data_IF_282935639435
#
_entry.id   IF_282935639435
#
_cell.length_a   1.000
_cell.length_b   1.000
_cell.length_c   1.000
_cell.angle_alpha   90.00
_cell.angle_beta   90.00
_cell.angle_gamma   90.00
#
_symmetry.space_group_name_H-M   'P 1'
#
loop_
_entity.id
_entity.type
_entity.pdbx_description
1 polymer ?
#
# COMPACT_ATOMS: atom_id res chain seq x y z
N UNK A 1 -44.91 -7.64 21.70
CA UNK A 1 -44.29 -6.77 21.30
C UNK A 1 -42.90 -7.62 21.45
N UNK A 2 -41.98 -7.27 20.35
CA UNK A 2 -40.98 -8.10 20.41
C UNK A 2 -39.83 -7.17 21.25
N UNK A 3 -38.34 -7.49 21.75
CA UNK A 3 -37.72 -7.02 22.43
C UNK A 3 -36.89 -5.84 21.43
N UNK A 4 -36.87 -4.71 22.26
CA UNK A 4 -35.93 -3.61 21.21
C UNK A 4 -34.61 -4.09 21.12
N UNK A 5 -33.91 -3.23 19.72
CA UNK A 5 -32.94 -3.59 19.47
C UNK A 5 -31.76 -3.26 20.35
N UNK A 6 -30.52 -3.51 21.12
CA UNK A 6 -29.76 -3.23 22.58
C UNK A 6 -29.02 -2.45 21.60
N UNK A 7 -28.51 -2.10 20.39
CA UNK A 7 -27.83 -0.98 19.79
C UNK A 7 -28.30 0.39 20.29
N UNK A 8 -27.01 1.30 20.41
CA UNK A 8 -27.08 2.58 20.95
C UNK A 8 -26.71 3.56 19.55
N UNK A 9 -27.72 3.70 18.93
CA UNK A 9 -27.21 4.92 17.95
C UNK A 9 -26.66 6.41 18.03
N UNK A 10 -26.25 7.50 17.29
CA UNK A 10 -26.13 8.82 17.64
C UNK A 10 -27.41 9.18 17.17
N UNK A 11 -27.50 10.20 18.26
CA UNK A 11 -29.01 11.06 18.06
C UNK A 11 -28.39 12.24 17.08
N UNK A 12 -28.82 12.23 15.94
CA UNK A 12 -28.39 13.10 14.88
C UNK A 12 -28.11 14.77 15.68
N UNK A 13 -27.07 14.91 15.10
CA UNK A 13 -26.45 16.74 15.37
C UNK A 13 -26.16 16.96 16.72
N UNK A 14 -25.71 15.68 17.91
CA UNK A 14 -25.78 15.52 19.53
C UNK A 14 -24.63 14.07 19.20
N UNK A 15 -23.88 14.77 20.29
CA UNK A 15 -22.88 14.19 20.90
C UNK A 15 -23.21 12.88 22.28
N UNK A 16 -25.26 12.85 21.79
CA UNK A 16 -25.58 11.96 22.73
C UNK A 16 -26.07 10.87 21.96
N UNK A 17 -26.06 9.45 22.92
CA UNK A 17 -26.79 8.25 22.09
C UNK A 17 -27.90 7.66 22.81
N UNK A 18 -29.15 7.33 21.61
CA UNK A 18 -29.94 6.88 21.99
C UNK A 18 -30.66 5.05 21.75
N UNK A 19 -31.56 4.87 22.11
CA UNK A 19 -31.69 3.32 21.84
C UNK A 19 -32.46 3.34 20.37
N UNK A 20 -32.17 2.08 20.03
CA UNK A 20 -32.25 2.04 18.54
C UNK A 20 -33.84 1.70 18.90
N UNK A 21 -34.09 2.31 17.75
CA UNK A 21 -36.06 2.21 18.22
C UNK A 21 -36.48 0.92 16.78
N UNK A 22 -35.87 0.52 16.39
CA UNK A 22 -36.18 -0.58 15.99
C UNK A 22 -36.57 -2.05 16.81
N UNK A 23 -36.67 -2.57 15.91
CA UNK A 23 -37.49 -4.10 16.81
C UNK A 23 -36.09 -4.96 16.52
N UNK A 24 -35.76 -6.14 18.18
CA UNK A 24 -34.73 -6.85 17.68
C UNK A 24 -35.18 -7.96 17.20
N UNK A 25 -34.83 -8.52 16.03
CA UNK A 25 -35.49 -9.77 15.40
C UNK A 25 -34.35 -11.12 15.50
N UNK A 26 -33.12 -10.27 16.01
CA UNK A 26 -31.63 -11.60 15.78
C UNK A 26 -31.14 -11.44 17.09
N UNK A 27 -31.00 -12.39 18.31
CA UNK A 27 -30.16 -12.97 19.40
C UNK A 27 -28.93 -13.06 18.77
N UNK A 28 -28.02 -12.15 19.58
CA UNK A 28 -26.15 -12.14 19.44
C UNK A 28 -25.89 -12.09 20.72
N UNK A 29 -25.00 -12.95 21.55
CA UNK A 29 -24.30 -13.04 22.80
C UNK A 29 -25.10 -12.68 24.06
N UNK A 30 -26.83 -12.79 23.99
CA UNK A 30 -27.18 -12.88 24.99
C UNK A 30 -28.18 -11.61 24.83
N UNK A 31 -27.89 -10.79 23.91
CA UNK A 31 -28.93 -9.64 23.66
C UNK A 31 -29.51 -9.64 22.30
N UNK A 32 -30.60 -9.02 22.06
CA UNK A 32 -31.65 -8.78 21.10
C UNK A 32 -31.02 -7.37 19.80
N UNK A 33 -30.99 -7.62 18.64
CA UNK A 33 -30.39 -6.62 17.72
C UNK A 33 -31.23 -6.98 16.51
N UNK A 34 -31.36 -5.17 15.75
CA UNK A 34 -32.50 -5.59 14.64
C UNK A 34 -31.26 -5.84 13.52
N UNK A 35 -31.61 -6.22 12.69
CA UNK A 35 -30.85 -6.36 11.33
C UNK A 35 -29.67 -5.68 10.85
N UNK A 36 -29.89 -4.38 10.99
CA UNK A 36 -29.35 -3.53 10.93
C UNK A 36 -27.46 -3.36 11.56
N UNK A 37 -27.87 -3.78 13.09
CA UNK A 37 -27.05 -3.62 14.31
C UNK A 37 -26.88 -5.28 14.76
N UNK A 38 -27.03 -6.26 14.33
CA UNK A 38 -26.51 -7.47 14.32
C UNK A 38 -24.94 -8.06 14.27
N UNK A 39 -24.05 -7.35 15.52
CA UNK A 39 -22.43 -7.78 15.83
C UNK A 39 -22.04 -8.60 14.51
N UNK A 40 -22.78 -9.75 13.92
CA UNK A 40 -21.69 -10.45 12.84
C UNK A 40 -22.17 -10.05 11.43
N UNK A 41 -23.37 -9.42 11.39
CA UNK A 41 -23.88 -8.78 10.08
C UNK A 41 -22.73 -7.67 9.67
N UNK A 42 -22.91 -6.72 11.09
CA UNK A 42 -21.71 -5.34 10.84
C UNK A 42 -20.24 -6.07 10.82
N UNK A 43 -19.80 -6.80 11.51
CA UNK A 43 -18.65 -7.41 11.23
C UNK A 43 -18.20 -8.17 9.93
N UNK A 44 -19.28 -8.65 9.54
CA UNK A 44 -19.05 -9.16 7.85
C UNK A 44 -18.93 -7.71 7.02
N UNK A 45 -19.81 -6.83 7.11
CA UNK A 45 -19.80 -5.67 6.30
C UNK A 45 -18.86 -5.04 6.47
N UNK A 46 -18.51 -4.81 7.58
CA UNK A 46 -16.89 -3.77 7.58
C UNK A 46 -15.83 -4.71 7.15
N UNK A 47 -15.78 -6.23 7.31
CA UNK A 47 -14.43 -6.89 6.73
C UNK A 47 -14.51 -6.60 5.52
N UNK A 48 -15.77 -6.62 4.33
CA UNK A 48 -15.73 -6.77 3.06
C UNK A 48 -15.37 -5.07 2.86
N UNK A 49 -15.70 -3.84 3.36
CA UNK A 49 -15.49 -2.60 3.20
C UNK A 49 -13.71 -2.26 3.18
N UNK A 50 -13.66 -2.89 4.45
CA UNK A 50 -11.74 -3.29 4.48
C UNK A 50 -10.67 -3.62 3.64
N UNK A 51 -11.90 -4.98 3.00
CA UNK A 51 -11.00 -5.53 2.26
C UNK A 51 -10.89 -5.21 0.25
N UNK A 52 -11.88 -4.53 0.20
CA UNK A 52 -12.13 -3.12 -0.46
C UNK A 52 -11.34 -2.24 -0.89
N UNK A 53 -11.14 -1.26 0.24
CA UNK A 53 -10.44 0.04 0.46
C UNK A 53 -9.13 -1.01 0.54
N UNK A 54 -8.45 -1.81 1.16
CA UNK A 54 -7.37 -2.61 0.71
C UNK A 54 -7.09 -2.74 -1.05
N UNK A 55 -7.72 -3.40 -0.81
CA UNK A 55 -7.49 -3.69 -2.71
C UNK A 55 -7.42 -2.35 -3.78
N UNK A 56 -8.16 -1.27 -2.83
CA UNK A 56 -7.86 -0.34 -3.81
C UNK A 56 -6.43 0.78 -3.63
N UNK A 57 -6.29 0.16 -2.38
CA UNK A 57 -4.95 1.09 -1.72
C UNK A 57 -3.66 -0.19 -2.62
N UNK A 58 -3.58 -1.12 -2.54
CA UNK A 58 -2.84 -2.06 -3.09
C UNK A 58 -2.43 -2.47 -4.58
N UNK A 59 -3.72 -1.70 -5.57
CA UNK A 59 -3.75 -1.37 -6.86
C UNK A 59 -3.24 0.22 -6.93
N UNK A 60 -3.46 1.17 -6.00
CA UNK A 60 -2.78 2.64 -6.29
C UNK A 60 -1.01 2.54 -5.85
N UNK A 61 -0.61 1.77 -4.93
CA UNK A 61 0.92 1.48 -4.31
C UNK A 61 1.42 0.78 -5.21
N UNK A 62 0.71 -0.19 -6.17
CA UNK A 62 1.40 -0.87 -7.48
C UNK A 62 1.44 -0.41 -8.62
N UNK A 63 0.76 0.38 -8.62
CA UNK A 63 0.69 1.81 -10.06
C UNK A 63 1.61 2.96 -9.89
N UNK A 64 2.03 3.19 -8.57
CA UNK A 64 3.07 4.21 -8.01
C UNK A 64 4.02 3.96 -8.22
N UNK A 65 4.38 2.37 -8.09
CA UNK A 65 5.94 1.93 -7.81
C UNK A 65 6.49 1.24 -9.56
N UNK A 66 5.44 0.59 -10.15
CA UNK A 66 5.65 0.57 -11.42
C UNK A 66 5.97 2.24 -12.65
N UNK A 67 5.57 3.23 -11.97
CA UNK A 67 5.71 4.49 -12.61
C UNK A 67 7.15 4.77 -12.01
N UNK A 68 7.37 4.46 -10.69
CA UNK A 68 8.85 4.45 -10.27
C UNK A 68 10.04 3.96 -10.74
N UNK A 69 9.31 2.57 -10.86
CA UNK A 69 10.67 1.27 -11.52
C UNK A 69 10.56 1.73 -13.19
N UNK A 70 9.90 2.48 -13.59
CA UNK A 70 9.58 2.70 -14.94
C UNK A 70 10.40 4.04 -15.59
N UNK A 71 11.02 5.25 -14.19
CA UNK A 71 11.65 6.18 -14.28
C UNK A 71 13.20 5.68 -13.97
N UNK A 72 13.55 4.51 -13.12
CA UNK A 72 14.49 4.13 -12.71
C UNK A 72 15.38 2.77 -13.48
N UNK A 73 14.79 2.27 -14.60
CA UNK A 73 15.27 1.72 -15.68
C UNK A 73 15.60 2.88 -16.74
N UNK A 74 14.64 3.74 -16.85
CA UNK A 74 15.22 4.34 -17.84
C UNK A 74 16.65 4.74 -17.35
N UNK A 75 16.13 5.64 -16.44
CA UNK A 75 18.05 6.35 -15.95
C UNK A 75 19.39 5.30 -15.55
N UNK A 76 18.47 3.95 -15.93
CA UNK A 76 19.67 2.63 -15.94
C UNK A 76 20.25 2.54 -16.93
N UNK A 77 19.40 2.45 -17.77
CA UNK A 77 19.92 2.71 -19.53
C UNK A 77 20.25 3.59 -20.43
N UNK A 78 19.89 4.87 -19.56
CA UNK A 78 20.80 6.05 -20.29
C UNK A 78 22.08 6.02 -19.35
N UNK A 79 22.21 6.15 -18.40
CA UNK A 79 23.60 5.27 -17.76
C UNK A 79 24.39 4.71 -17.93
N UNK A 80 23.46 3.62 -18.94
CA UNK A 80 24.96 2.57 -19.56
C UNK A 80 24.85 2.68 -20.48
N UNK A 81 24.20 3.48 -21.52
CA UNK A 81 24.55 4.03 -22.99
C UNK A 81 25.63 5.36 -22.81
N UNK A 82 25.76 5.83 -21.57
CA UNK A 82 26.85 6.72 -21.20
C UNK A 82 27.85 6.17 -20.67
N UNK A 83 27.98 4.86 -20.34
CA UNK A 83 29.12 4.34 -19.69
C UNK A 83 30.05 3.75 -21.13
N UNK A 84 28.94 3.14 -21.36
CA UNK A 84 29.63 2.74 -23.15
C UNK A 84 29.77 3.25 -24.49
N UNK A 85 28.89 5.20 -23.73
CA UNK A 85 29.84 5.91 -25.06
C UNK A 85 31.46 6.54 -24.68
N UNK A 86 31.97 6.10 -23.22
CA UNK A 86 33.08 5.91 -22.69
C UNK A 86 34.47 5.63 -24.22
N UNK A 87 35.41 6.37 -24.56
CA UNK A 87 36.24 5.90 -25.31
C UNK A 87 36.82 4.56 -24.81
N UNK A 88 36.74 3.57 -25.45
CA UNK A 88 38.07 2.12 -25.17
C UNK A 88 39.44 3.24 -24.74
N UNK A 89 39.75 4.11 -25.65
CA UNK A 89 40.99 4.40 -25.76
C UNK A 89 41.67 5.26 -24.56
N UNK A 90 40.55 5.45 -23.98
CA UNK A 90 41.28 6.12 -22.65
C UNK A 90 41.42 5.27 -21.10
N UNK A 91 40.71 3.94 -21.47
CA UNK A 91 41.00 3.24 -20.88
C UNK A 91 42.00 2.39 -21.33
N UNK A 92 42.77 2.06 -22.42
CA UNK A 92 44.05 1.68 -22.96
C UNK A 92 45.02 2.86 -22.36
N UNK A 93 44.77 3.90 -22.81
CA UNK A 93 45.67 5.51 -22.20
C UNK A 93 46.51 5.01 -21.11
N UNK A 94 45.54 4.64 -19.83
CA UNK A 94 45.43 4.70 -18.60
C UNK A 94 46.28 3.60 -18.33
N UNK A 95 45.74 2.30 -18.84
CA UNK A 95 46.55 0.72 -18.94
C UNK A 95 47.89 1.24 -19.36
N UNK A 96 48.18 2.18 -20.66
CA UNK A 96 49.49 2.24 -21.43
C UNK A 96 50.40 2.91 -20.22
N UNK A 97 49.99 4.01 -19.92
CA UNK A 97 50.71 4.45 -18.48
C UNK A 97 51.46 3.86 -17.59
N UNK A 98 50.24 3.17 -16.93
CA UNK A 98 50.27 2.40 -15.94
C UNK A 98 51.53 1.01 -16.36
N UNK A 99 51.78 0.41 -17.73
CA UNK A 99 52.34 -0.52 -17.99
C UNK A 99 53.90 0.49 -18.21
N UNK A 100 53.70 1.50 -18.76
CA UNK A 100 55.39 2.58 -19.03
C UNK A 100 56.01 3.05 -17.71
N UNK A 101 54.56 2.99 -16.18
CA UNK A 101 55.17 3.37 -15.18
C UNK A 101 56.37 2.37 -14.54
N UNK A 102 55.35 1.00 -14.50
CA UNK A 102 56.11 -0.19 -14.40
C UNK A 102 57.45 -0.48 -14.64
N UNK A 103 57.44 -0.45 -15.81
CA UNK A 103 58.76 -0.41 -16.63
C UNK A 103 59.93 0.79 -16.31
N UNK A 104 59.36 1.65 -15.96
CA UNK A 104 60.49 3.02 -15.18
C UNK A 104 60.44 2.61 -13.84
N UNK A 105 59.83 1.49 -13.02
CA UNK A 105 60.11 1.82 -11.17
C UNK A 105 60.47 0.36 -11.30
N UNK A 106 60.54 -0.46 -12.11
CA UNK A 106 61.27 -1.89 -11.57
C UNK A 106 60.22 -2.87 -11.04
N UNK A 107 59.23 -2.39 -10.35
CA UNK A 107 58.51 -4.03 -9.76
C UNK A 107 57.30 -4.50 -10.78
#
# INVERSE_FOLDING_TARGET
>A
MGEQCSDLVPLQGTVTTIQCSRDGTVESDGRWYCWQHDPKAVKARRKTSIDRSNAFWDAKCAARQAAKDAIWNEAIEAAAVELDSIPKWEAQLAADKVRKLKRVTGK
#
